data_IF_812607444886
#
_entry.id   IF_812607444886
#
_cell.length_a   1.000
_cell.length_b   1.000
_cell.length_c   1.000
_cell.angle_alpha   90.00
_cell.angle_beta   90.00
_cell.angle_gamma   90.00
#
_symmetry.space_group_name_H-M   'P 1'
#
loop_
_entity.id
_entity.type
_entity.pdbx_description
1 polymer ?
#
# COMPACT_ATOMS: atom_id res chain seq x y z
N UNK A 1 -14.35 -3.55 8.49
CA UNK A 1 -15.06 -2.89 8.56
C UNK A 1 -14.22 -1.59 7.32
N UNK A 2 -14.77 -1.32 6.45
CA UNK A 2 -14.32 -0.56 5.47
C UNK A 2 -14.05 0.99 5.82
N UNK A 3 -13.80 1.74 5.97
CA UNK A 3 -13.57 3.35 6.36
C UNK A 3 -13.26 3.72 5.51
N UNK A 4 -14.31 4.41 4.54
CA UNK A 4 -14.40 5.24 3.16
C UNK A 4 -13.70 6.72 3.39
N UNK A 5 -13.43 7.02 5.06
CA UNK A 5 -12.74 8.29 5.34
C UNK A 5 -11.43 8.01 5.41
N UNK A 6 -11.13 6.84 5.97
CA UNK A 6 -9.56 6.66 5.61
C UNK A 6 -8.96 6.26 4.93
N UNK A 7 -9.99 5.94 3.71
CA UNK A 7 -9.07 5.81 2.05
C UNK A 7 -9.05 7.10 1.32
N UNK A 8 -10.36 7.99 1.53
CA UNK A 8 -10.09 9.84 0.94
C UNK A 8 -8.85 10.12 1.95
N UNK A 9 -8.46 9.95 3.03
CA UNK A 9 -7.21 10.61 3.38
C UNK A 9 -6.05 9.83 3.03
N UNK A 10 -6.11 8.85 3.11
CA UNK A 10 -4.69 7.99 2.63
C UNK A 10 -4.42 8.31 1.06
N UNK A 11 -5.81 8.45 -0.08
CA UNK A 11 -5.34 9.05 -1.24
C UNK A 11 -5.26 10.66 -1.38
N UNK A 12 -5.55 11.07 -0.59
CA UNK A 12 -5.17 12.88 -0.69
C UNK A 12 -3.58 12.89 -0.07
N UNK A 13 -3.11 12.03 1.15
CA UNK A 13 -1.90 12.34 0.97
C UNK A 13 -1.00 11.64 0.35
N UNK A 14 -1.40 10.53 -0.05
CA UNK A 14 -0.46 10.27 -1.47
C UNK A 14 -0.23 11.00 -2.52
N UNK A 15 -1.50 11.44 -3.17
CA UNK A 15 -1.40 12.56 -3.55
C UNK A 15 -0.65 13.73 -4.00
N UNK A 16 -0.62 14.15 -2.55
CA UNK A 16 0.26 15.39 -1.89
C UNK A 16 1.95 15.12 -2.11
N UNK A 17 2.17 13.97 -1.50
CA UNK A 17 3.23 13.03 -1.99
C UNK A 17 4.39 13.22 -2.97
N UNK A 18 3.40 12.79 -4.40
CA UNK A 18 3.78 12.46 -5.45
C UNK A 18 3.77 13.96 -5.98
N UNK A 19 2.87 15.14 -5.53
CA UNK A 19 3.40 16.76 -5.91
C UNK A 19 4.59 16.84 -5.83
N UNK A 20 4.70 16.54 -4.48
CA UNK A 20 5.86 17.39 -3.84
C UNK A 20 7.11 15.94 -3.77
N UNK A 21 7.12 15.34 -5.04
CA UNK A 21 7.75 14.60 -5.41
C UNK A 21 8.82 13.65 -4.28
N UNK A 22 8.11 13.66 -3.59
CA UNK A 22 8.58 12.98 -2.24
C UNK A 22 7.89 11.10 -2.21
N UNK A 23 7.40 11.17 -3.01
CA UNK A 23 6.91 9.74 -3.57
C UNK A 23 6.47 9.41 -4.97
N UNK A 24 7.91 8.94 -5.42
CA UNK A 24 7.76 9.09 -7.12
C UNK A 24 7.96 7.24 -7.79
N UNK A 25 7.91 7.22 -8.81
CA UNK A 25 7.94 5.57 -9.45
C UNK A 25 6.72 5.29 -9.95
N UNK A 26 7.04 3.98 -10.40
CA UNK A 26 5.95 3.54 -11.18
C UNK A 26 5.21 3.35 -10.13
N UNK A 27 3.33 2.84 -10.56
CA UNK A 27 2.32 2.49 -9.84
C UNK A 27 2.45 1.07 -10.43
N UNK A 28 2.06 0.17 -9.86
CA UNK A 28 1.19 -1.05 -9.79
C UNK A 28 -0.25 -1.31 -9.16
N UNK A 29 -0.86 -1.81 -10.35
CA UNK A 29 -2.58 -1.64 -10.08
C UNK A 29 -2.72 -3.04 -9.72
N UNK A 30 -3.49 -3.31 -8.58
CA UNK A 30 -3.84 -5.01 -7.93
C UNK A 30 -5.53 -4.98 -8.39
N UNK A 31 -6.15 -5.58 -9.27
CA UNK A 31 -7.80 -6.00 -8.97
C UNK A 31 -7.99 -6.77 -7.78
N UNK A 32 -8.69 -6.16 -7.38
CA UNK A 32 -9.32 -6.92 -5.82
C UNK A 32 -10.74 -7.48 -6.65
N UNK A 33 -11.24 -6.66 -6.98
CA UNK A 33 -12.25 -6.97 -7.79
C UNK A 33 -12.70 -6.11 -9.33
N UNK A 34 -14.03 -6.54 -10.18
CA UNK A 34 -13.87 -5.68 -11.49
C UNK A 34 -14.16 -4.48 -10.99
N UNK A 35 -14.48 -3.95 -9.99
CA UNK A 35 -14.72 -2.72 -9.67
C UNK A 35 -13.72 -1.76 -8.44
N UNK A 36 -13.16 -3.16 -8.10
CA UNK A 36 -12.20 -2.32 -6.25
C UNK A 36 -10.76 -3.19 -7.06
N UNK A 37 -9.99 -1.62 -7.01
CA UNK A 37 -8.23 -1.85 -7.22
C UNK A 37 -7.35 -1.47 -6.23
N UNK A 38 -6.51 -1.34 -5.83
CA UNK A 38 -5.65 -1.27 -4.89
C UNK A 38 -4.04 -0.77 -6.26
N UNK A 39 -3.68 0.26 -5.74
CA UNK A 39 -2.41 0.75 -6.49
C UNK A 39 -1.01 0.83 -5.45
N UNK A 40 0.07 0.51 -6.07
CA UNK A 40 1.12 -0.28 -5.40
C UNK A 40 2.44 0.68 -5.68
N UNK A 41 3.16 1.42 -5.02
CA UNK A 41 4.70 1.53 -5.20
C UNK A 41 5.09 1.74 -4.07
N UNK A 42 6.88 1.68 -4.64
CA UNK A 42 7.80 1.92 -3.64
C UNK A 42 7.67 3.00 -3.42
N UNK A 43 8.35 3.06 -1.70
CA UNK A 43 7.80 4.45 -0.81
C UNK A 43 6.54 4.21 0.01
N UNK A 44 5.66 3.03 -0.54
CA UNK A 44 3.88 3.18 0.10
C UNK A 44 4.46 2.72 1.46
N UNK A 45 3.75 3.58 2.56
CA UNK A 45 3.59 2.78 3.75
C UNK A 45 1.90 2.43 4.13
N UNK A 46 2.34 0.92 4.17
CA UNK A 46 1.65 -0.17 4.13
C UNK A 46 0.99 -0.61 5.80
N UNK A 47 -0.17 -1.23 6.05
CA UNK A 47 -0.47 -2.00 7.11
C UNK A 47 -1.14 -3.18 6.72
N UNK A 48 -0.61 -4.22 7.39
CA UNK A 48 -0.74 -5.36 7.35
C UNK A 48 -2.02 -6.10 8.48
N UNK A 49 -3.27 -6.47 7.91
CA UNK A 49 -4.49 -6.34 8.35
C UNK A 49 -5.00 -7.52 8.65
N UNK A 50 -4.15 -8.91 7.83
CA UNK A 50 -4.21 -10.53 8.47
C UNK A 50 -2.70 -10.68 9.37
N UNK A 51 -2.75 -11.55 10.37
CA UNK A 51 -1.87 -11.97 10.98
C UNK A 51 -0.89 -13.39 9.89
N UNK A 52 0.16 -13.22 9.47
CA UNK A 52 0.70 -14.45 8.81
C UNK A 52 2.06 -14.92 9.33
N UNK A 53 1.82 -15.80 10.47
CA UNK A 53 3.03 -16.40 11.13
C UNK A 53 4.37 -17.27 10.16
N UNK A 54 4.23 -18.01 9.18
CA UNK A 54 5.19 -18.08 8.66
C UNK A 54 5.81 -16.87 8.03
N UNK A 55 5.26 -15.98 7.30
CA UNK A 55 5.83 -14.55 7.83
C UNK A 55 6.16 -13.55 8.66
N UNK A 56 6.25 -14.02 9.62
CA UNK A 56 6.09 -13.86 10.96
C UNK A 56 5.44 -12.20 10.91
N UNK A 57 4.25 -11.94 10.15
CA UNK A 57 3.67 -10.29 10.26
C UNK A 57 2.48 -10.80 11.15
N UNK A 58 2.39 -9.46 12.09
CA UNK A 58 1.39 -9.30 12.73
C UNK A 58 -0.05 -8.67 12.36
N UNK A 59 -1.11 -8.78 12.35
CA UNK A 59 -1.87 -7.72 12.27
C UNK A 59 -1.97 -6.56 12.94
N UNK A 60 -1.94 -5.53 12.31
CA UNK A 60 -1.72 -3.91 12.49
C UNK A 60 -0.49 -3.39 12.77
N UNK A 61 0.51 -4.44 11.78
CA UNK A 61 1.92 -3.62 11.54
C UNK A 61 2.22 -3.17 10.61
N UNK A 62 3.15 -1.88 10.45
CA UNK A 62 2.97 -0.92 9.57
C UNK A 62 4.84 -1.63 8.94
N UNK A 63 4.71 -1.68 7.26
CA UNK A 63 5.60 -1.45 6.50
C UNK A 63 5.66 -0.72 5.58
N UNK A 64 6.90 -0.44 4.70
CA UNK A 64 7.27 0.12 3.94
C UNK A 64 7.56 -0.62 2.73
N UNK A 65 7.00 0.11 1.71
CA UNK A 65 7.02 -1.42 0.71
C UNK A 65 8.25 -0.27 -0.49
N UNK A 66 9.48 -1.47 -0.57
CA UNK A 66 10.98 -1.38 -1.13
C UNK A 66 10.91 -1.13 -2.65
N UNK A 67 10.10 -2.25 -2.78
CA UNK A 67 10.14 -2.70 -4.44
C UNK A 67 9.19 -2.99 -4.62
N UNK A 68 8.28 -2.78 -5.71
CA UNK A 68 6.76 -3.76 -6.72
C UNK A 68 7.12 -4.15 -8.04
N UNK A 69 6.49 -5.09 -8.52
CA UNK A 69 6.25 -5.55 -9.41
C UNK A 69 4.63 -6.06 -9.47
N UNK A 70 4.24 -6.47 -11.00
CA UNK A 70 2.70 -6.75 -11.00
C UNK A 70 2.25 -7.87 -10.35
N UNK A 71 3.16 -8.37 -10.01
CA UNK A 71 2.69 -10.00 -8.86
C UNK A 71 3.43 -9.90 -7.41
N UNK A 72 4.25 -9.10 -7.11
CA UNK A 72 4.66 -8.80 -5.49
C UNK A 72 5.37 -7.62 -5.59
N UNK A 73 5.18 -7.80 -3.74
CA UNK A 73 6.35 -6.47 -3.34
C UNK A 73 7.17 -7.12 -2.45
N UNK A 74 8.06 -6.19 -2.37
CA UNK A 74 8.91 -6.53 -1.07
C UNK A 74 8.60 -5.15 -0.01
N UNK A 75 8.47 -5.42 1.80
CA UNK A 75 8.18 -4.63 2.67
C UNK A 75 9.50 -4.93 3.77
N UNK A 76 9.56 -3.27 3.55
CA UNK A 76 10.41 -3.52 5.53
C UNK A 76 9.74 -2.91 6.30
N UNK A 77 9.97 -3.78 7.41
CA UNK A 77 9.91 -3.02 8.99
C UNK A 77 10.11 -1.77 9.23
#
# INVERSE_FOLDING_TARGET
MHNIEVDSINQGIRKLLKAKALLTGQEYRRYVSPKKYEDYMAGDRILFNITNKDLQIENGEFATITSVSNDKFVAKR
#
